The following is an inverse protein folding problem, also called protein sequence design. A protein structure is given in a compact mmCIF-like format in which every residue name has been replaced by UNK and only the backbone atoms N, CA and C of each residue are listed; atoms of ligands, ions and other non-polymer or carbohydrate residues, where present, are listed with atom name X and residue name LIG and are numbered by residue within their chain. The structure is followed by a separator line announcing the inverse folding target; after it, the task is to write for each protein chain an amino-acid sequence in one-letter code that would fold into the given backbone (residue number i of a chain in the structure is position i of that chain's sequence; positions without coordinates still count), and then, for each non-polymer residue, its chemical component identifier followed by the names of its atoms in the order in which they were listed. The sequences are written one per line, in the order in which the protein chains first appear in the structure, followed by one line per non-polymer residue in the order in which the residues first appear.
data_IF_290656125812
#
_entry.id   IF_290656125812
#
_cell.length_a   1.000
_cell.length_b   1.000
_cell.length_c   1.000
_cell.angle_alpha   90.00
_cell.angle_beta   90.00
_cell.angle_gamma   90.00
#
_symmetry.space_group_name_H-M   'P 1'
#
loop_
_entity.id
_entity.type
_entity.pdbx_description
1 polymer ?
#
# COMPACT_ATOMS: atom_id res chain seq x y z
N UNK A 1 -3.09 20.41 3.57
CA UNK A 1 -2.41 18.47 3.17
C UNK A 1 -2.35 17.87 4.86
N UNK A 2 -2.76 16.75 4.77
CA UNK A 2 -2.07 16.52 6.19
C UNK A 2 -1.00 15.69 6.07
N UNK A 3 -0.21 16.25 7.10
CA UNK A 3 1.44 15.87 7.51
C UNK A 3 1.23 13.82 7.68
N UNK A 4 2.34 13.41 7.25
CA UNK A 4 2.41 12.53 7.62
C UNK A 4 2.43 11.68 8.88
N UNK A 5 1.82 10.67 9.57
CA UNK A 5 1.43 10.37 10.68
C UNK A 5 0.57 11.10 11.39
N UNK A 6 -0.34 11.91 11.01
CA UNK A 6 -1.72 12.20 11.79
C UNK A 6 -2.70 11.36 11.37
N UNK A 7 -3.48 11.21 12.30
CA UNK A 7 -4.04 9.99 12.81
C UNK A 7 -5.74 10.09 12.36
N UNK A 8 -5.82 11.28 11.77
CA UNK A 8 -7.35 11.45 11.04
C UNK A 8 -7.53 11.72 9.78
N UNK A 9 -6.40 11.63 9.27
CA UNK A 9 -6.17 11.94 7.61
C UNK A 9 -6.97 10.17 7.34
N UNK A 10 -7.41 10.32 5.74
CA UNK A 10 -7.66 9.74 5.17
C UNK A 10 -6.73 9.62 4.06
N UNK A 11 -6.55 7.86 3.71
CA UNK A 11 -5.58 7.47 2.49
C UNK A 11 -6.28 8.34 1.40
N UNK A 12 -4.86 8.14 0.84
CA UNK A 12 -4.98 8.74 -1.04
C UNK A 12 -4.56 7.42 -1.54
N UNK A 13 -5.16 7.25 -2.92
CA UNK A 13 -4.53 5.68 -3.97
C UNK A 13 -3.30 6.43 -3.78
N UNK A 14 -2.17 5.34 -3.40
CA UNK A 14 -0.95 5.10 -4.11
C UNK A 14 -0.20 5.33 -2.98
N UNK A 15 -0.91 5.66 -1.82
CA UNK A 15 0.08 5.97 -0.14
C UNK A 15 0.18 4.74 0.14
N UNK A 16 1.27 4.65 0.97
CA UNK A 16 2.36 3.78 1.56
C UNK A 16 1.53 4.36 3.17
N UNK A 17 1.02 3.13 3.78
CA UNK A 17 0.35 3.41 5.36
C UNK A 17 1.15 2.01 5.95
N UNK A 18 1.39 2.42 7.32
CA UNK A 18 1.50 1.14 8.18
C UNK A 18 0.29 0.91 8.90
N UNK A 19 -0.29 -0.39 8.49
CA UNK A 19 -1.87 -1.30 8.88
C UNK A 19 -1.59 -1.84 10.17
N UNK A 20 -2.68 -2.18 11.33
CA UNK A 20 -2.29 -2.66 12.40
C UNK A 20 -3.54 -4.19 11.63
N UNK A 21 -2.34 -5.46 11.63
CA UNK A 21 -2.95 -6.65 11.39
C UNK A 21 -3.18 -7.27 12.77
N UNK A 22 -3.89 -8.32 12.69
CA UNK A 22 -3.80 -9.35 13.78
C UNK A 22 -2.86 -10.18 14.30
N UNK A 23 -2.35 -10.44 15.54
CA UNK A 23 -1.19 -11.32 15.92
C UNK A 23 -0.96 -12.30 14.55
N UNK A 24 0.06 -12.99 14.59
CA UNK A 24 1.47 -12.58 14.10
C UNK A 24 1.95 -10.85 14.00
N UNK A 25 1.16 -11.13 12.68
CA UNK A 25 1.56 -9.73 12.31
C UNK A 25 1.88 -8.38 12.73
N UNK A 26 0.73 -8.00 13.38
CA UNK A 26 0.96 -6.71 13.59
C UNK A 26 1.01 -5.60 13.02
N UNK A 27 2.04 -4.30 13.17
CA UNK A 27 2.04 -3.16 12.42
C UNK A 27 2.83 -3.72 10.74
N UNK A 28 2.19 -3.39 9.59
CA UNK A 28 2.54 -3.77 8.25
C UNK A 28 2.92 -3.05 7.50
N UNK A 29 3.58 -2.53 6.43
CA UNK A 29 3.38 -1.48 5.85
C UNK A 29 2.39 -2.50 4.53
N UNK A 30 0.93 -1.58 4.11
CA UNK A 30 0.84 -1.78 2.55
C UNK A 30 0.50 -0.86 1.86
N UNK A 31 0.41 -0.56 0.57
CA UNK A 31 -0.45 0.37 -0.03
C UNK A 31 -1.84 0.87 -0.61
N UNK A 32 -1.92 1.76 -0.10
CA UNK A 32 -3.79 1.96 -0.64
C UNK A 32 -3.97 1.94 -2.36
N UNK A 33 -4.76 0.91 -2.51
CA UNK A 33 -4.90 0.83 -4.14
C UNK A 33 -7.00 1.00 -4.66
N UNK A 34 -7.38 1.52 -3.66
CA UNK A 34 -9.00 2.16 -3.61
C UNK A 34 -8.80 3.68 -4.08
N UNK A 35 -10.10 3.53 -5.21
CA UNK A 35 -9.79 5.20 -5.49
C UNK A 35 -9.93 5.88 -4.59
N UNK A 36 -9.00 7.13 -4.74
CA UNK A 36 -9.33 8.19 -3.97
C UNK A 36 -10.67 9.17 -3.37
N UNK A 37 -11.56 9.27 -4.80
CA UNK A 37 -12.82 9.90 -5.33
C UNK A 37 -14.02 8.57 -3.79
N UNK A 38 -13.75 7.20 -3.61
CA UNK A 38 -14.50 6.26 -2.83
C UNK A 38 -13.97 6.18 -1.57
N UNK A 39 -12.89 6.68 -1.35
CA UNK A 39 -12.71 6.33 0.10
C UNK A 39 -13.19 6.80 1.33
N UNK A 40 -13.65 8.69 1.09
CA UNK A 40 -14.31 8.74 2.04
C UNK A 40 -15.72 8.56 2.64
N UNK A 41 -16.25 7.14 1.23
CA UNK A 41 -17.74 6.54 1.29
C UNK A 41 -17.73 5.46 1.86
N UNK A 42 -16.59 5.22 2.19
CA UNK A 42 -15.66 3.18 2.52
C UNK A 42 -15.56 3.26 3.88
N UNK A 43 -15.77 2.14 5.16
CA UNK A 43 -15.22 1.63 5.84
C UNK A 43 -14.02 1.03 6.05
N UNK A 44 -13.53 0.40 4.76
CA UNK A 44 -12.42 0.18 4.29
C UNK A 44 -11.66 0.09 2.93
N UNK A 45 -10.53 0.03 2.87
CA UNK A 45 -9.88 -0.02 1.90
C UNK A 45 -9.36 -0.96 0.95
N UNK A 46 -8.87 -1.57 -0.45
CA UNK A 46 -7.85 -2.90 -1.07
C UNK A 46 -6.68 -1.87 -0.71
N UNK A 47 -5.95 -2.81 -0.42
CA UNK A 47 -4.54 -2.91 0.03
C UNK A 47 -3.28 -3.69 -0.41
N UNK A 48 -2.55 -3.44 -1.40
CA UNK A 48 -1.20 -4.60 -1.55
C UNK A 48 -0.01 -4.44 -0.31
N UNK A 49 0.37 -5.92 -0.07
CA UNK A 49 0.79 -5.59 0.67
C UNK A 49 2.90 -5.74 0.75
N UNK A 50 3.38 -4.41 1.15
CA UNK A 50 4.55 -4.29 1.02
C UNK A 50 5.55 -5.40 2.01
N UNK A 51 6.98 -6.15 0.86
CA UNK A 51 7.59 -6.79 1.24
C UNK A 51 9.22 -6.26 1.17
N UNK A 52 9.86 -7.79 2.05
CA UNK A 52 10.92 -7.40 1.77
C UNK A 52 11.57 -8.30 0.65
N UNK A 53 10.75 -9.31 0.37
CA UNK A 53 11.29 -10.63 -0.12
C UNK A 53 10.86 -10.11 -2.14
N UNK A 54 11.78 -10.12 -2.64
CA UNK A 54 11.91 -9.97 -4.02
C UNK A 54 11.08 -10.74 -4.73
N UNK A 55 10.89 -10.40 -5.96
CA UNK A 55 9.79 -11.14 -7.04
C UNK A 55 9.75 -11.13 -8.21
N UNK A 56 8.97 -11.78 -9.20
CA UNK A 56 9.08 -11.60 -10.89
C UNK A 56 8.37 -9.95 -10.89
N UNK A 57 8.62 -9.11 -11.95
CA UNK A 57 8.43 -7.73 -12.05
C UNK A 57 6.46 -7.96 -12.73
N UNK A 58 5.96 -9.08 -13.32
CA UNK A 58 4.74 -9.72 -13.30
C UNK A 58 3.76 -9.43 -12.23
N UNK A 59 4.63 -9.47 -10.81
CA UNK A 59 3.87 -9.21 -9.13
C UNK A 59 4.32 -8.33 -8.74
N UNK A 60 5.49 -7.58 -8.58
CA UNK A 60 5.88 -6.99 -7.71
C UNK A 60 6.79 -5.95 -8.46
N UNK A 61 6.71 -4.59 -7.77
CA UNK A 61 7.13 -3.56 -8.26
C UNK A 61 8.45 -3.04 -7.00
N UNK A 62 9.37 -2.88 -7.31
CA UNK A 62 10.19 -2.17 -6.51
C UNK A 62 10.12 -1.06 -6.50
N UNK A 63 10.34 -0.59 -4.70
CA UNK A 63 9.65 0.80 -4.24
C UNK A 63 11.27 1.55 -4.12
N UNK A 64 11.10 2.64 -4.14
CA UNK A 64 12.11 4.28 -3.61
C UNK A 64 11.56 4.38 -2.63
N UNK A 65 13.01 5.41 -1.72
CA UNK A 65 12.55 6.04 -1.00
C UNK A 65 10.76 6.83 -0.45
N UNK A 66 10.75 7.19 -1.20
CA UNK A 66 9.84 8.06 -1.24
C UNK A 66 8.52 7.45 -0.29
N UNK A 67 8.44 5.70 -0.69
CA UNK A 67 7.57 4.96 -0.52
C UNK A 67 7.38 5.18 1.29
N UNK A 68 8.80 6.17 2.01
CA UNK A 68 9.21 5.91 3.10
C UNK A 68 9.60 4.66 4.55
N UNK A 69 9.54 3.70 3.60
CA UNK A 69 9.57 1.85 4.00
C UNK A 69 10.92 2.04 4.66
N UNK A 70 11.06 1.68 5.76
CA UNK A 70 12.74 1.67 6.18
C UNK A 70 12.83 1.04 7.23
N UNK A 71 11.86 -0.66 7.06
CA UNK A 71 12.00 -2.13 7.66
C UNK A 71 12.60 -2.54 6.55
N UNK A 72 12.80 -2.46 5.56
CA UNK A 72 13.79 -3.58 4.68
C UNK A 72 15.04 -2.68 3.96
N UNK A 73 15.87 -3.18 3.91
CA UNK A 73 17.15 -2.22 3.11
C UNK A 73 16.36 -2.49 1.29
N UNK A 74 15.75 -2.76 0.78
CA UNK A 74 14.77 -2.79 -0.38
C UNK A 74 13.71 -3.70 0.16
N UNK A 75 11.92 -2.57 -0.64
CA UNK A 75 11.51 -3.10 -0.75
C UNK A 75 10.79 -3.23 -1.85
N UNK A 76 9.61 -4.07 -2.08
CA UNK A 76 9.01 -4.44 -3.05
C UNK A 76 7.18 -4.29 -2.94
N UNK A 77 6.60 -4.07 -3.43
CA UNK A 77 4.72 -4.15 -3.08
C UNK A 77 4.51 -5.64 -4.36
N UNK A 78 4.13 -6.51 -3.35
CA UNK A 78 3.47 -7.68 -3.98
C UNK A 78 2.04 -7.49 -4.11
N UNK A 79 1.72 -7.19 -6.10
CA UNK A 79 0.44 -7.02 -6.47
C UNK A 79 -0.40 -8.75 -6.08
N UNK A 80 -0.48 -9.94 -5.61
CA UNK A 80 -0.79 -10.56 -5.71
C UNK A 80 -1.68 -11.02 -3.84
N UNK A 81 -0.82 -10.02 -3.29
CA UNK A 81 -1.14 -10.14 -1.66
C UNK A 81 -2.21 -9.25 -1.24
N UNK A 82 -3.64 -9.20 -1.47
CA UNK A 82 -4.47 -7.92 -1.51
C UNK A 82 -4.84 -7.96 -0.33
N UNK A 83 -5.29 -7.30 0.50
CA UNK A 83 -5.97 -6.83 2.13
C UNK A 83 -7.07 -5.98 1.86
N UNK A 84 -8.30 -6.77 2.24
CA UNK A 84 -9.29 -5.61 2.98
C UNK A 84 -8.60 -4.94 4.15
N UNK A 85 -8.48 -3.81 4.34
CA UNK A 85 -8.30 -3.00 5.32
C UNK A 85 -9.21 -2.27 5.82
N UNK A 86 -9.56 -2.24 7.32
CA UNK A 86 -10.57 -1.27 7.38
C UNK A 86 -9.97 0.01 8.01
N UNK A 87 -10.17 1.16 7.68
CA UNK A 87 -9.56 2.31 7.70
C UNK A 87 -9.30 2.70 9.37
N UNK A 88 -10.15 2.07 10.28
CA UNK A 88 -10.13 2.28 11.56
C UNK A 88 -8.14 1.47 11.89
N UNK A 89 -7.55 0.64 11.32
CA UNK A 89 -6.80 0.14 11.03
C UNK A 89 -5.28 0.89 10.51
N UNK A 90 -5.38 1.25 9.74
CA UNK A 90 -4.18 2.58 9.46
C UNK A 90 -3.81 3.11 10.58
N UNK A 91 -2.46 3.04 10.69
CA UNK A 91 -1.87 4.07 11.82
C UNK A 91 -0.82 4.89 11.44
N UNK A 92 -0.06 4.82 10.01
CA UNK A 92 1.11 5.95 9.83
C UNK A 92 1.22 6.22 8.91
N UNK A 93 1.19 7.31 7.82
CA UNK A 93 1.36 7.36 6.63
C UNK A 93 2.78 7.48 6.14
N UNK A 94 3.23 6.34 5.84
CA UNK A 94 4.66 6.38 5.50
C UNK A 94 5.16 7.19 4.25
N UNK A 95 4.64 7.43 3.65
CA UNK A 95 5.08 8.31 2.17
C UNK A 95 3.83 7.56 1.03
N UNK A 96 4.62 7.39 -0.41
CA UNK A 96 3.48 7.46 -1.53
C UNK A 96 4.22 6.72 -2.40
N UNK A 97 4.03 6.14 -3.52
CA UNK A 97 4.82 5.70 -4.76
C UNK A 97 4.66 6.54 -5.46
N UNK A 98 5.85 6.14 -6.74
CA UNK A 98 5.76 7.23 -7.62
C UNK A 98 4.61 7.25 -8.81
N UNK A 99 4.05 7.88 -9.66
CA UNK A 99 3.49 7.88 -10.87
C UNK A 99 3.79 6.27 -11.37
N UNK A 100 5.01 6.34 -12.11
CA UNK A 100 5.82 4.97 -12.73
C UNK A 100 5.32 3.55 -11.90
N UNK A 101 5.70 3.74 -10.50
CA UNK A 101 5.18 2.63 -9.33
C UNK A 101 3.92 2.73 -9.75
N UNK A 102 3.11 3.32 -9.50
CA UNK A 102 1.55 2.77 -9.03
C UNK A 102 1.10 2.56 -10.62
N UNK A 103 1.42 3.20 -11.65
CA UNK A 103 1.32 2.50 -12.88
C UNK A 103 1.97 0.92 -12.91
N UNK A 104 3.06 1.06 -12.84
CA UNK A 104 3.59 -0.29 -12.54
C UNK A 104 2.22 -1.72 -11.84
N UNK A 105 2.25 -1.31 -10.81
CA UNK A 105 1.54 -1.59 -9.67
C UNK A 105 0.40 -2.11 -9.83
N UNK A 106 -0.31 -1.51 -11.32
CA UNK A 106 -1.55 -1.20 -11.30
C UNK A 106 -2.02 -2.14 -12.84
N UNK A 107 -0.72 -2.61 -13.91
CA UNK A 107 -0.35 -3.39 -14.54
C UNK A 107 -0.17 -4.85 -14.34
N UNK A 108 0.58 -4.93 -13.42
CA UNK A 108 0.93 -5.98 -12.25
C UNK A 108 -0.84 -6.47 -11.75
N UNK A 109 -1.76 -5.84 -11.40
CA UNK A 109 -2.88 -5.89 -10.81
C UNK A 109 -3.65 -6.46 -11.58
N UNK A 110 -3.85 -5.70 -12.87
CA UNK A 110 -4.99 -6.17 -14.35
C UNK A 110 -4.64 -7.84 -14.53
N UNK A 111 -3.26 -8.02 -15.12
CA UNK A 111 -2.54 -9.16 -15.43
C UNK A 111 -3.13 -10.31 -14.75
N UNK A 112 -3.07 -9.80 -12.91
CA UNK A 112 -3.42 -10.81 -12.02
C UNK A 112 -4.48 -11.47 -11.57
N UNK A 113 -5.29 -10.06 -11.96
CA UNK A 113 -6.81 -9.80 -11.70
C UNK A 113 -7.88 -10.19 -13.07
N UNK A 114 -7.01 -10.35 -14.31
CA UNK A 114 -7.40 -10.34 -15.63
C UNK A 114 -8.84 -9.21 -16.01
N UNK A 115 -8.46 -8.20 -15.56
CA UNK A 115 -9.17 -6.78 -16.00
C UNK A 115 -9.07 -6.37 -16.96
#
# INVERSE_FOLDING_TARGET
MPEPGEPYSLPLRGEVWDAHFPPPIGLHPVVILTSTALIPHLQAVSAAIVTGTPGPTTTHVALDEAAGVSRYPVSWVNATDLHSVPLARLRIRRGRLSVAELEALLTCLRDALVL
#
